data_IF_757278843383
#
_entry.id   IF_757278843383
#
_cell.length_a   1.000
_cell.length_b   1.000
_cell.length_c   1.000
_cell.angle_alpha   90.00
_cell.angle_beta   90.00
_cell.angle_gamma   90.00
#
_symmetry.space_group_name_H-M   'P 1'
#
loop_
_entity.id
_entity.type
_entity.pdbx_description
1 polymer ?
#
# COMPACT_ATOMS: atom_id res chain seq x y z
N UNK A 1 -8.37 -4.45 -3.10
CA UNK A 1 -9.29 -5.37 -2.13
C UNK A 1 -8.46 -6.74 -2.31
N UNK A 2 -8.62 -7.55 -1.49
CA UNK A 2 -8.13 -8.91 -1.32
C UNK A 2 -8.84 -9.73 -0.48
N UNK A 3 -8.86 -10.95 -0.68
CA UNK A 3 -9.63 -12.57 -0.51
C UNK A 3 -8.51 -12.96 1.06
N UNK A 4 -9.44 -13.38 1.73
CA UNK A 4 -8.69 -14.25 2.72
C UNK A 4 -8.53 -15.83 2.09
N UNK A 5 -7.92 -16.33 2.55
CA UNK A 5 -7.57 -17.65 2.65
C UNK A 5 -8.58 -18.57 3.73
N UNK A 6 -8.95 -19.41 3.09
CA UNK A 6 -10.12 -20.92 4.48
C UNK A 6 -9.03 -21.87 4.65
N UNK A 7 -7.72 -21.35 5.36
CA UNK A 7 -6.89 -22.14 5.37
C UNK A 7 -5.24 -21.44 6.20
N UNK A 8 -4.73 -21.34 7.78
CA UNK A 8 -3.94 -20.39 8.42
C UNK A 8 -5.10 -19.70 8.62
N UNK A 9 -4.27 -18.49 9.84
CA UNK A 9 -5.10 -17.56 10.55
C UNK A 9 -5.94 -16.59 9.95
N UNK A 10 -7.14 -16.85 9.95
CA UNK A 10 -7.99 -15.66 9.43
C UNK A 10 -7.89 -14.36 10.51
N UNK A 11 -7.67 -13.24 9.85
CA UNK A 11 -7.51 -12.15 10.48
C UNK A 11 -8.62 -11.45 10.90
N UNK A 12 -9.30 -11.55 12.46
CA UNK A 12 -10.95 -11.36 12.69
C UNK A 12 -10.81 -10.05 13.65
N UNK A 13 -11.66 -9.27 13.65
CA UNK A 13 -11.75 -7.94 14.35
C UNK A 13 -10.80 -7.12 14.08
N UNK A 14 -10.42 -6.35 15.74
CA UNK A 14 -8.74 -5.58 15.25
C UNK A 14 -7.70 -6.53 14.92
N UNK A 15 -7.39 -7.60 14.94
CA UNK A 15 -6.47 -7.82 13.82
C UNK A 15 -6.22 -7.63 12.91
N UNK A 16 -4.83 -7.08 13.15
CA UNK A 16 -3.98 -7.06 11.91
C UNK A 16 -2.30 -7.31 11.71
N UNK A 17 -2.09 -7.29 10.41
CA UNK A 17 0.00 -7.74 10.26
C UNK A 17 0.10 -6.50 9.85
N UNK A 18 0.86 -6.21 9.84
CA UNK A 18 2.18 -4.97 9.38
C UNK A 18 3.42 -5.64 9.38
N UNK A 19 3.92 -5.20 7.64
CA UNK A 19 5.14 -4.96 7.58
C UNK A 19 6.11 -4.30 6.34
N UNK A 20 7.38 -4.66 5.95
CA UNK A 20 7.43 -4.04 4.74
C UNK A 20 7.16 -5.26 4.20
N UNK A 21 6.81 -5.07 2.29
CA UNK A 21 6.61 -5.54 1.23
C UNK A 21 8.14 -6.40 0.98
N UNK A 22 7.79 -7.78 0.05
CA UNK A 22 9.17 -7.84 -0.40
C UNK A 22 8.56 -8.91 -1.51
N UNK A 23 9.21 -9.45 -2.58
CA UNK A 23 8.96 -9.95 -3.61
C UNK A 23 9.89 -11.53 -3.55
N UNK A 24 8.55 -12.22 -3.57
CA UNK A 24 9.83 -13.80 -3.86
C UNK A 24 10.49 -13.63 -5.34
N UNK A 25 11.45 -15.01 -4.98
CA UNK A 25 12.52 -15.52 -5.77
C UNK A 25 12.39 -17.05 -5.37
N UNK A 26 12.14 -17.30 -6.22
CA UNK A 26 11.48 -17.18 -7.57
C UNK A 26 9.78 -16.72 -7.45
N UNK A 27 9.35 -16.09 -8.63
CA UNK A 27 8.25 -15.11 -7.91
C UNK A 27 7.23 -15.93 -7.91
N UNK A 28 7.07 -17.00 -8.49
CA UNK A 28 5.87 -17.89 -8.11
C UNK A 28 6.06 -19.42 -6.61
N UNK A 29 7.00 -19.21 -6.38
CA UNK A 29 7.35 -19.31 -5.10
C UNK A 29 6.49 -20.69 -4.80
N UNK A 30 7.16 -21.62 -6.11
CA UNK A 30 6.60 -23.03 -5.82
C UNK A 30 8.15 -24.53 -5.12
N UNK A 31 8.98 -23.68 -5.44
CA UNK A 31 10.60 -24.15 -5.05
C UNK A 31 11.04 -23.14 -3.83
N UNK A 32 12.33 -23.89 -3.43
CA UNK A 32 12.88 -22.74 -2.62
C UNK A 32 13.49 -22.11 -3.15
N UNK A 33 13.14 -20.92 -2.04
CA UNK A 33 12.98 -19.29 -1.85
C UNK A 33 14.88 -18.59 -1.60
N UNK A 34 14.78 -17.92 -2.86
CA UNK A 34 16.69 -18.28 -2.94
C UNK A 34 16.81 -16.56 -1.84
N UNK A 35 16.28 -15.73 -1.97
CA UNK A 35 16.08 -14.51 -0.71
C UNK A 35 15.54 -14.52 0.52
N UNK A 36 15.58 -15.71 1.24
CA UNK A 36 14.88 -15.87 2.56
C UNK A 36 15.29 -14.69 3.46
N UNK A 37 17.00 -14.32 3.60
CA UNK A 37 17.17 -13.24 4.28
C UNK A 37 16.20 -12.22 4.15
N UNK A 38 15.99 -11.80 3.33
CA UNK A 38 15.13 -10.81 2.71
C UNK A 38 13.67 -10.64 3.12
N UNK A 39 13.35 -12.07 3.25
CA UNK A 39 11.78 -12.21 3.58
C UNK A 39 11.34 -12.43 4.96
N UNK A 40 12.60 -12.62 6.02
CA UNK A 40 12.42 -13.15 7.39
C UNK A 40 11.81 -11.84 7.91
N UNK A 41 10.38 -11.72 8.44
CA UNK A 41 9.85 -10.75 9.24
C UNK A 41 9.15 -9.61 8.12
N UNK A 42 8.86 -9.95 6.99
CA UNK A 42 8.35 -8.92 6.37
C UNK A 42 6.99 -10.22 5.49
N UNK A 43 6.16 -9.07 4.91
CA UNK A 43 5.19 -9.27 3.97
C UNK A 43 5.43 -9.76 2.76
N UNK A 44 5.32 -11.46 2.27
CA UNK A 44 6.30 -11.84 0.94
C UNK A 44 4.88 -12.00 -0.18
N UNK A 45 5.42 -11.21 -1.42
CA UNK A 45 4.26 -11.38 -2.62
C UNK A 45 4.91 -12.49 -3.55
N UNK A 46 4.20 -13.43 -4.07
CA UNK A 46 3.66 -14.51 -4.72
C UNK A 46 3.32 -14.37 -5.65
N UNK A 47 3.23 -15.17 -7.23
CA UNK A 47 2.45 -14.85 -8.12
C UNK A 47 1.31 -16.23 -8.01
N UNK A 48 0.22 -16.28 -8.68
CA UNK A 48 -0.43 -17.33 -8.83
C UNK A 48 -0.30 -18.05 -10.19
N UNK A 49 -0.07 -19.62 -9.64
CA UNK A 49 0.48 -20.23 -10.79
C UNK A 49 1.07 -21.81 -10.23
N UNK A 50 1.78 -22.30 -10.99
CA UNK A 50 2.42 -23.71 -10.78
C UNK A 50 2.19 -24.99 -9.74
N UNK A 51 1.79 -24.18 -8.45
CA UNK A 51 1.48 -24.93 -7.56
C UNK A 51 0.64 -24.02 -6.62
N UNK A 52 -0.12 -25.19 -5.59
CA UNK A 52 -1.18 -24.70 -4.63
C UNK A 52 -1.29 -23.39 -4.04
N UNK A 53 -2.46 -22.93 -3.41
CA UNK A 53 -2.11 -21.82 -2.58
C UNK A 53 -1.36 -22.29 -0.93
N UNK A 54 -1.36 -23.34 -0.60
CA UNK A 54 -1.01 -24.21 0.78
C UNK A 54 0.13 -24.34 0.28
N UNK A 55 0.90 -24.57 -0.38
CA UNK A 55 2.19 -25.04 -0.77
C UNK A 55 3.00 -23.53 -0.65
N UNK A 56 2.72 -22.67 -1.29
CA UNK A 56 3.52 -21.21 -1.37
C UNK A 56 3.58 -20.54 0.30
N UNK A 57 1.84 -20.86 0.79
CA UNK A 57 2.28 -20.48 2.15
C UNK A 57 2.99 -20.91 3.21
N UNK A 58 3.65 -22.60 2.74
CA UNK A 58 4.40 -23.43 3.63
C UNK A 58 6.07 -23.19 3.20
N UNK A 59 6.16 -22.52 1.82
CA UNK A 59 7.57 -22.03 1.61
C UNK A 59 7.62 -20.45 2.14
N UNK A 60 6.49 -19.60 1.95
CA UNK A 60 6.51 -18.51 2.54
C UNK A 60 6.83 -18.57 3.99
N UNK A 61 6.18 -19.32 5.09
CA UNK A 61 6.50 -19.75 6.49
C UNK A 61 7.77 -20.06 7.01
N UNK A 62 8.48 -21.19 5.83
CA UNK A 62 9.71 -21.72 6.26
C UNK A 62 10.89 -20.19 5.84
N UNK A 63 10.41 -19.55 5.29
CA UNK A 63 11.53 -18.29 5.17
C UNK A 63 11.14 -16.90 5.85
N UNK A 64 10.58 -17.31 6.73
CA UNK A 64 10.28 -16.52 7.92
C UNK A 64 9.21 -15.14 7.81
N UNK A 65 8.49 -15.21 6.62
CA UNK A 65 7.59 -14.79 6.29
C UNK A 65 6.27 -14.00 7.61
N UNK A 66 5.85 -12.83 6.97
CA UNK A 66 4.87 -12.35 9.12
C UNK A 66 3.46 -12.79 7.90
N UNK A 67 3.15 -12.66 6.82
CA UNK A 67 2.14 -12.90 5.96
C UNK A 67 2.31 -13.39 4.01
N UNK A 68 1.57 -14.04 3.22
CA UNK A 68 1.84 -14.10 2.15
C UNK A 68 0.54 -13.69 1.15
N UNK A 69 1.27 -12.45 0.13
CA UNK A 69 0.08 -12.01 -0.82
C UNK A 69 0.29 -12.18 -1.90
N UNK A 70 -0.80 -13.41 -2.50
CA UNK A 70 -0.88 -14.24 -3.92
C UNK A 70 -1.41 -13.05 -4.82
N UNK A 71 -0.80 -12.98 -5.44
CA UNK A 71 -1.17 -11.95 -6.70
C UNK A 71 -1.61 -12.76 -8.03
N UNK A 72 -2.79 -12.18 -8.43
CA UNK A 72 -3.74 -12.81 -9.76
C UNK A 72 -2.24 -12.95 -10.68
N UNK A 73 -2.70 -14.08 -11.89
CA UNK A 73 -1.59 -14.20 -12.92
C UNK A 73 -2.40 -13.89 -14.47
N UNK A 74 -3.54 -14.09 -14.54
CA UNK A 74 -4.72 -13.44 -15.29
C UNK A 74 -4.79 -11.76 -15.48
N UNK A 75 -4.43 -11.46 -16.41
CA UNK A 75 -4.19 -10.14 -16.79
C UNK A 75 -5.62 -9.41 -16.87
N UNK A 76 -5.73 -8.36 -15.94
CA UNK A 76 -6.98 -7.69 -16.29
C UNK A 76 -8.45 -7.96 -14.82
N UNK A 77 -7.91 -9.20 -14.27
CA UNK A 77 -8.89 -9.40 -13.23
C UNK A 77 -8.62 -8.28 -12.50
N UNK A 78 -10.24 -8.35 -11.26
CA UNK A 78 -10.61 -7.43 -10.35
C UNK A 78 -11.21 -8.02 -9.93
N UNK A 79 -11.56 -7.48 -8.72
CA UNK A 79 -12.93 -7.89 -7.47
C UNK A 79 -14.00 -7.45 -7.93
N UNK A 80 -14.39 -6.00 -8.66
CA UNK A 80 -15.07 -5.07 -9.25
C UNK A 80 -15.52 -6.12 -10.64
N UNK A 81 -14.84 -6.78 -11.00
CA UNK A 81 -15.70 -7.44 -12.62
C UNK A 81 -15.80 -9.20 -12.56
N UNK A 82 -15.21 -9.74 -11.30
CA UNK A 82 -15.08 -11.23 -11.09
C UNK A 82 -15.07 -10.82 -9.68
N UNK A 83 -16.01 -12.76 -9.29
CA UNK A 83 -16.37 -13.24 -8.35
C UNK A 83 -15.20 -13.79 -7.22
N UNK A 84 -15.21 -13.46 -6.23
CA UNK A 84 -13.63 -13.86 -5.17
C UNK A 84 -13.78 -15.06 -5.47
N UNK A 85 -12.86 -15.98 -5.53
CA UNK A 85 -12.67 -17.43 -5.18
C UNK A 85 -12.39 -17.71 -3.89
N UNK A 86 -12.62 -19.21 -3.31
CA UNK A 86 -11.90 -19.57 -2.25
C UNK A 86 -10.57 -20.10 -2.38
N UNK A 87 -9.40 -19.78 -1.60
CA UNK A 87 -8.43 -20.52 -1.61
C UNK A 87 -8.66 -21.38 -0.84
N UNK A 88 -9.02 -22.62 -0.94
CA UNK A 88 -8.70 -24.12 0.18
C UNK A 88 -7.77 -23.95 0.40
N UNK A 89 -7.88 -24.93 1.84
CA UNK A 89 -6.51 -25.67 2.28
C UNK A 89 -6.78 -27.38 1.17
N UNK A 90 -5.52 -27.91 1.56
CA UNK A 90 -5.19 -29.13 1.27
C UNK A 90 -5.77 -30.38 3.03
N UNK A 91 -6.64 -29.90 3.71
CA UNK A 91 -7.07 -30.71 4.78
C UNK A 91 -5.91 -30.62 5.69
N UNK A 92 -4.50 -29.92 5.44
CA UNK A 92 -3.83 -30.07 6.65
C UNK A 92 -3.67 -28.84 7.12
N UNK A 93 -3.43 -28.13 8.62
CA UNK A 93 -3.63 -27.24 9.57
C UNK A 93 -2.32 -26.80 9.99
N UNK A 94 -1.67 -26.79 8.60
CA UNK A 94 0.28 -26.26 9.19
C UNK A 94 0.24 -24.75 8.60
N UNK A 95 -0.10 -24.12 8.19
CA UNK A 95 -0.19 -23.25 7.89
C UNK A 95 -0.12 -21.97 9.32
N UNK A 96 0.96 -20.96 9.60
CA UNK A 96 0.47 -20.46 10.83
C UNK A 96 0.82 -18.55 10.18
N UNK A 97 0.49 -18.64 8.88
CA UNK A 97 0.41 -16.99 8.28
C UNK A 97 -0.68 -16.43 7.62
N UNK A 98 -1.42 -15.51 7.94
CA UNK A 98 -2.52 -15.29 7.35
C UNK A 98 -1.93 -14.99 5.71
N UNK A 99 -2.87 -15.42 4.96
CA UNK A 99 -2.77 -15.54 3.26
C UNK A 99 -4.08 -14.63 2.68
N UNK A 100 -3.64 -13.73 1.59
CA UNK A 100 -4.45 -13.19 0.85
C UNK A 100 -4.52 -13.29 -0.37
N UNK A 101 -5.58 -13.39 -1.29
CA UNK A 101 -5.44 -13.52 -3.14
C UNK A 101 -5.49 -11.76 -3.99
N UNK A 102 -4.88 -11.35 -4.23
CA UNK A 102 -4.97 -9.82 -4.74
C UNK A 102 -5.25 -10.14 -6.69
N UNK A 103 -6.05 -9.74 -7.20
CA UNK A 103 -6.17 -9.46 -8.56
C UNK A 103 -5.72 -8.69 -8.91
N UNK A 104 -4.96 -8.74 -10.46
CA UNK A 104 -3.84 -8.12 -10.87
C UNK A 104 -3.95 -6.45 -11.18
N UNK A 105 -5.55 -6.13 -11.29
CA UNK A 105 -5.87 -4.98 -11.04
C UNK A 105 -5.82 -4.14 -10.32
N UNK A 106 -6.04 -4.58 -8.88
CA UNK A 106 -5.70 -3.75 -7.51
C UNK A 106 -3.87 -4.43 -7.61
N UNK A 107 -3.15 -5.32 -7.60
CA UNK A 107 -1.98 -5.53 -7.30
C UNK A 107 -1.11 -4.84 -8.10
N UNK A 108 -1.61 -3.93 -9.53
CA UNK A 108 -1.02 -3.20 -10.31
C UNK A 108 -1.19 -2.01 -9.17
N UNK A 109 -1.74 -1.37 -8.78
CA UNK A 109 -2.12 -0.09 -7.93
C UNK A 109 -1.10 -0.50 -6.42
N UNK A 110 -0.99 -1.48 -6.21
CA UNK A 110 0.25 -1.51 -5.08
C UNK A 110 1.64 -1.59 -5.52
N UNK A 111 2.01 -2.28 -6.70
CA UNK A 111 2.86 -2.17 -7.28
C UNK A 111 3.68 -0.57 -8.20
N UNK A 112 2.46 0.08 -8.29
CA UNK A 112 3.29 1.13 -8.44
C UNK A 112 3.49 2.27 -7.44
N UNK A 113 2.83 1.98 -6.10
CA UNK A 113 3.29 2.79 -5.39
C UNK A 113 4.69 2.17 -4.80
N UNK A 114 4.86 0.54 -5.00
CA UNK A 114 6.27 -0.06 -3.91
C UNK A 114 6.98 0.43 -4.92
N UNK A 115 6.83 0.90 -6.46
CA UNK A 115 8.35 1.14 -7.10
C UNK A 115 8.43 2.72 -7.27
N UNK A 116 7.65 3.44 -6.06
CA UNK A 116 8.12 4.53 -5.75
C UNK A 116 8.77 4.39 -4.10
N UNK A 117 7.84 3.53 -3.83
CA UNK A 117 8.23 3.89 -2.37
C UNK A 117 8.90 2.52 -1.83
N UNK A 118 10.28 1.37 -2.03
CA UNK A 118 10.57 0.66 -1.74
C UNK A 118 10.61 -0.27 -0.34
N UNK A 119 10.60 0.72 0.83
CA UNK A 119 10.34 0.48 2.41
C UNK A 119 9.02 0.64 2.45
N UNK A 120 7.88 0.66 1.49
CA UNK A 120 6.30 0.63 2.12
C UNK A 120 6.37 -0.11 3.33
N UNK A 121 5.65 0.32 4.22
CA UNK A 121 4.65 -0.61 5.45
C UNK A 121 3.18 -0.65 4.65
N UNK A 122 3.19 -2.55 4.68
CA UNK A 122 1.65 -2.58 4.25
C UNK A 122 0.82 -3.01 5.42
N UNK A 123 -0.81 -2.21 5.37
CA UNK A 123 -1.13 -3.53 6.95
C UNK A 123 -2.17 -4.10 5.96
N UNK A 124 -2.74 -5.65 6.52
CA UNK A 124 -3.34 -6.21 6.28
C UNK A 124 -4.06 -6.81 7.43
N UNK A 125 -5.71 -6.30 7.21
CA UNK A 125 -6.92 -6.42 8.16
C UNK A 125 -8.18 -6.55 7.32
N UNK A 126 -8.99 -7.11 7.97
CA UNK A 126 -10.72 -6.77 7.35
C UNK A 126 -10.98 -5.77 7.43
N UNK A 127 -11.31 -5.80 6.11
CA UNK A 127 -12.47 -4.64 5.57
C UNK A 127 -13.71 -3.74 6.56
N UNK A 128 -14.10 -4.27 6.95
CA UNK A 128 -14.80 -3.73 7.98
C UNK A 128 -14.35 -2.88 8.82
N UNK A 129 -12.95 -3.51 9.52
CA UNK A 129 -12.52 -2.99 10.34
C UNK A 129 -11.72 -1.69 9.81
N UNK A 130 -11.48 -1.72 8.62
CA UNK A 130 -10.57 -0.77 7.54
C UNK A 130 -11.87 0.50 7.91
N UNK A 131 -12.89 0.21 7.28
CA UNK A 131 -13.46 1.73 7.47
C UNK A 131 -14.06 1.70 8.57
N UNK A 132 -14.04 1.20 9.61
CA UNK A 132 -13.88 1.78 10.86
C UNK A 132 -12.62 2.96 11.18
N UNK A 133 -11.69 1.80 11.04
CA UNK A 133 -10.10 3.03 11.25
C UNK A 133 -10.09 4.07 10.12
N UNK A 134 -10.21 4.30 8.84
CA UNK A 134 -10.41 5.10 8.11
C UNK A 134 -11.48 6.46 9.07
N UNK A 135 -13.21 5.81 9.33
CA UNK A 135 -13.85 6.96 9.90
C UNK A 135 -13.58 7.74 11.29
N UNK A 136 -12.63 6.69 12.25
CA UNK A 136 -11.99 7.70 13.15
C UNK A 136 -10.77 8.34 12.53
N UNK A 137 -10.26 8.07 11.86
CA UNK A 137 -8.78 8.81 11.31
C UNK A 137 -9.58 10.44 11.19
N UNK A 138 -10.82 10.64 10.12
CA UNK A 138 -11.26 11.26 9.49
C UNK A 138 -12.08 12.58 10.55
N UNK A 139 -12.31 11.86 11.37
CA UNK A 139 -12.85 12.63 12.91
C UNK A 139 -11.72 13.11 13.18
N UNK A 140 -10.63 12.53 13.95
CA UNK A 140 -10.03 12.63 14.80
C UNK A 140 -9.03 13.94 13.80
N UNK A 141 -8.65 13.56 12.26
CA UNK A 141 -8.28 15.01 11.66
C UNK A 141 -9.45 16.41 11.68
N UNK A 142 -10.36 15.61 11.45
CA UNK A 142 -11.21 17.14 11.49
C UNK A 142 -11.34 17.82 12.90
N UNK A 143 -11.04 17.47 14.06
CA UNK A 143 -11.19 17.54 15.34
C UNK A 143 -9.95 18.86 15.15
N UNK A 144 -8.65 17.36 14.80
CA UNK A 144 -7.12 18.80 15.19
C UNK A 144 -7.51 20.03 14.30
N UNK A 145 -7.54 19.65 12.90
CA UNK A 145 -8.01 21.16 11.95
C UNK A 145 -8.99 22.06 12.98
N UNK A 146 -10.10 21.63 13.32
CA UNK A 146 -11.09 22.54 14.18
C UNK A 146 -10.40 23.14 15.48
N UNK A 147 -9.44 22.69 16.24
CA UNK A 147 -8.94 22.84 17.19
C UNK A 147 -7.81 24.00 16.99
N UNK A 148 -6.96 24.01 15.88
CA UNK A 148 -6.37 24.72 15.00
C UNK A 148 -6.77 26.14 14.72
N UNK A 149 -7.91 25.90 14.08
CA UNK A 149 -8.85 27.33 13.94
C UNK A 149 -9.49 28.65 15.23
N UNK A 150 -9.58 27.80 16.10
CA UNK A 150 -10.11 28.30 17.94
C UNK A 150 -8.90 29.12 17.98
N UNK A 151 -7.60 29.12 17.88
CA UNK A 151 -6.32 29.60 18.58
C UNK A 151 -6.11 31.08 17.52
N UNK A 152 -7.17 31.04 16.61
CA UNK A 152 -6.62 32.95 16.12
C UNK A 152 -7.87 33.57 16.52
N UNK A 153 -8.28 33.91 17.68
CA UNK A 153 -9.16 34.76 17.96
C UNK A 153 -8.62 35.39 19.42
N UNK A 154 -8.12 36.05 19.52
CA UNK A 154 -8.01 37.41 20.41
C UNK A 154 -6.81 38.21 20.93
N UNK A 155 -6.20 39.72 20.12
CA UNK A 155 -4.89 40.29 20.76
C UNK A 155 -5.02 41.40 19.82
N UNK A 156 -5.92 42.44 19.91
CA UNK A 156 -5.54 43.80 19.90
C UNK A 156 -5.45 44.42 18.07
N UNK A 157 -5.73 45.30 18.01
CA UNK A 157 -5.73 46.77 17.08
C UNK A 157 -4.78 47.55 17.22
N UNK A 158 -3.56 48.15 16.45
CA UNK A 158 -3.29 49.03 16.44
C UNK A 158 -2.72 50.20 15.05
N UNK A 159 -4.12 51.32 15.50
CA UNK A 159 -3.91 52.07 14.16
C UNK A 159 -2.62 52.66 13.03
N UNK A 160 -2.65 53.33 12.06
CA UNK A 160 -2.22 54.27 11.35
C UNK A 160 -1.15 53.72 10.39
N UNK A 161 -1.54 54.14 9.15
CA UNK A 161 -1.93 55.36 8.23
C UNK A 161 -1.83 55.05 6.83
N UNK A 162 -2.71 55.57 6.12
CA UNK A 162 -2.74 56.00 4.93
C UNK A 162 -1.55 56.10 3.50
N UNK A 163 -1.86 56.29 2.24
CA UNK A 163 -0.95 55.73 1.44
C UNK A 163 -0.16 57.09 0.42
N UNK A 164 0.28 56.79 -0.36
CA UNK A 164 0.79 57.22 -1.96
C UNK A 164 2.01 57.08 -2.77
N UNK A 165 2.10 56.77 -4.02
CA UNK A 165 2.42 56.28 -4.97
C UNK A 165 4.24 56.45 -5.09
N UNK A 166 5.03 55.71 -5.81
CA UNK A 166 5.36 55.96 -7.37
C UNK A 166 6.00 54.74 -8.20
N UNK A 167 5.27 54.55 -9.22
CA UNK A 167 6.20 54.17 -10.95
C UNK A 167 7.69 53.75 -10.62
N UNK A 168 8.43 53.01 -11.57
CA UNK A 168 7.95 52.56 -12.91
C UNK A 168 9.08 51.04 -13.21
N UNK A 169 9.08 50.89 -14.16
CA UNK A 169 9.53 49.15 -14.43
C UNK A 169 10.81 48.45 -15.09
N UNK A 170 11.41 47.75 -15.14
CA UNK A 170 12.20 46.71 -15.95
C UNK A 170 11.50 46.14 -16.94
N UNK A 171 12.41 46.46 -18.10
CA UNK A 171 12.04 46.31 -19.77
C UNK A 171 12.21 44.25 -19.70
N UNK A 172 11.55 44.13 -20.85
CA UNK A 172 11.85 42.79 -21.10
C UNK A 172 12.42 43.48 -22.51
N UNK A 173 13.86 42.81 -23.01
CA UNK A 173 14.43 42.36 -24.63
C UNK A 173 14.52 41.23 -25.10
N UNK A 174 13.80 40.45 -26.03
CA UNK A 174 14.24 39.46 -26.89
C UNK A 174 15.05 40.00 -28.01
N UNK A 175 16.34 38.86 -27.82
CA UNK A 175 16.58 38.52 -29.46
C UNK A 175 17.99 37.56 -29.26
N UNK A 176 17.57 36.53 -30.26
CA UNK A 176 18.02 35.78 -31.40
C UNK A 176 19.75 35.11 -30.97
N UNK A 177 19.19 34.18 -31.05
CA UNK A 177 19.57 32.77 -32.15
C UNK A 177 21.64 33.23 -32.99
N UNK A 178 22.32 32.46 -32.60
CA UNK A 178 23.10 31.75 -33.46
C UNK A 178 23.50 29.89 -33.08
N UNK A 179 23.17 29.50 -33.97
CA UNK A 179 23.68 28.28 -34.72
C UNK A 179 24.79 27.31 -34.38
N UNK A 180 24.36 25.79 -34.25
CA UNK A 180 25.22 24.71 -34.94
C UNK A 180 26.38 24.85 -34.93
N UNK A 181 27.43 23.41 -34.22
CA UNK A 181 28.41 22.70 -34.82
C UNK A 181 28.54 21.60 -33.65
N UNK A 182 28.60 20.16 -33.86
CA UNK A 182 28.79 19.35 -33.67
C UNK A 182 28.03 18.30 -32.80
#
# INVERSE_FOLDING_TARGET
MAGPSHFGPELIGEQFIEGELVIASPFRACYELSNKEEISGRILIAQRGDCTFVSKARLAQAAGALALIVCDNVPGSSGETQPMFAMSGDGTNDVTIPVVFMYSQEFSKLVNVFKRKPKIIVRIMQMIEFKRWQLTMDSAKATAAKSTRTSITNGEISKGLDPSATNEPITLVDSQNIKDEL
#
